data_IF_041513798555
#
_entry.id   IF_041513798555
#
_cell.length_a   1.000
_cell.length_b   1.000
_cell.length_c   1.000
_cell.angle_alpha   90.00
_cell.angle_beta   90.00
_cell.angle_gamma   90.00
#
_symmetry.space_group_name_H-M   'P 1'
#
loop_
_entity.id
_entity.type
_entity.pdbx_description
1 polymer ?
#
# COMPACT_ATOMS: atom_id res chain seq x y z
N UNK A 1 20.68 50.48 -3.78
CA UNK A 1 20.93 49.36 -4.39
C UNK A 1 20.69 47.88 -2.95
N UNK A 2 21.21 48.30 -1.79
CA UNK A 2 20.89 46.69 -1.46
C UNK A 2 19.38 45.96 -0.87
N UNK A 3 18.47 46.67 -1.07
CA UNK A 3 17.05 46.64 -0.60
C UNK A 3 16.29 45.35 -1.84
N UNK A 4 17.31 45.78 -3.01
CA UNK A 4 16.68 45.05 -4.57
C UNK A 4 17.25 43.61 -4.23
N UNK A 5 19.11 43.43 -3.56
CA UNK A 5 19.63 42.11 -3.80
C UNK A 5 19.19 41.60 -2.75
N UNK A 6 18.52 41.88 -1.24
CA UNK A 6 17.55 42.04 -0.72
C UNK A 6 16.62 40.76 -0.93
N UNK A 7 15.52 41.61 -1.23
CA UNK A 7 14.00 40.98 -1.90
C UNK A 7 14.77 40.08 -2.99
N UNK A 8 15.67 39.91 -3.78
CA UNK A 8 16.21 38.70 -5.29
C UNK A 8 16.33 37.60 -3.95
N UNK A 9 17.28 37.60 -3.41
CA UNK A 9 17.48 36.34 -2.18
C UNK A 9 16.38 35.66 -1.75
N UNK A 10 15.53 36.45 -0.84
CA UNK A 10 14.53 36.06 -0.77
C UNK A 10 13.30 35.29 -1.16
N UNK A 11 13.36 35.79 -2.78
CA UNK A 11 12.17 34.70 -3.60
C UNK A 11 12.72 34.11 -3.99
N UNK A 12 14.19 33.71 -4.17
CA UNK A 12 14.89 32.55 -4.46
C UNK A 12 15.31 31.38 -3.49
N UNK A 13 14.98 32.15 -2.40
CA UNK A 13 15.20 30.58 -0.86
C UNK A 13 13.42 30.39 -0.90
N UNK A 14 12.65 31.24 -1.22
CA UNK A 14 11.16 31.08 -1.40
C UNK A 14 10.76 29.99 -2.26
N UNK A 15 11.24 30.00 -3.36
CA UNK A 15 11.33 29.32 -5.00
C UNK A 15 11.83 27.93 -4.40
N UNK A 16 13.45 28.26 -3.88
CA UNK A 16 14.33 26.66 -3.53
C UNK A 16 13.22 25.78 -2.18
N UNK A 17 12.63 26.45 -1.57
CA UNK A 17 11.90 25.83 -0.59
C UNK A 17 10.42 25.44 -1.17
N UNK A 18 9.88 26.16 -1.61
CA UNK A 18 8.77 25.30 -2.59
C UNK A 18 8.82 24.34 -3.79
N UNK A 19 10.34 24.04 -4.46
CA UNK A 19 10.44 23.01 -5.20
C UNK A 19 10.91 22.17 -4.20
N UNK A 20 11.65 22.51 -3.19
CA UNK A 20 11.91 21.05 -2.16
C UNK A 20 10.86 20.35 -1.47
N UNK A 21 9.63 21.33 -1.19
CA UNK A 21 8.25 20.52 -0.99
C UNK A 21 7.89 19.64 -1.69
N UNK A 22 7.45 20.35 -2.91
CA UNK A 22 7.34 19.93 -4.49
C UNK A 22 8.33 18.40 -4.32
N UNK A 23 9.10 18.64 -4.66
CA UNK A 23 9.39 17.17 -4.58
C UNK A 23 9.64 15.95 -3.54
N UNK A 24 9.27 16.59 -2.46
CA UNK A 24 9.04 15.82 -0.98
C UNK A 24 7.65 15.19 -1.42
N UNK A 25 6.62 16.08 -1.74
CA UNK A 25 5.59 15.53 -2.21
C UNK A 25 5.16 14.26 -3.39
N UNK A 26 5.87 15.04 -4.38
CA UNK A 26 5.87 13.47 -5.42
C UNK A 26 6.70 12.44 -4.75
N UNK A 27 8.30 12.14 -4.21
CA UNK A 27 8.47 11.28 -3.14
C UNK A 27 7.39 10.67 -2.26
N UNK A 28 6.42 10.91 -1.40
CA UNK A 28 5.80 10.76 -0.56
C UNK A 28 5.02 9.74 -1.75
N UNK A 29 4.34 10.30 -2.52
CA UNK A 29 3.39 9.47 -3.75
C UNK A 29 3.82 8.49 -4.56
N UNK A 30 5.10 8.46 -4.89
CA UNK A 30 5.84 7.11 -5.38
C UNK A 30 5.82 6.15 -4.24
N UNK A 31 6.20 6.51 -2.86
CA UNK A 31 6.29 5.40 -2.04
C UNK A 31 5.15 4.94 -1.71
N UNK A 32 3.92 5.58 -2.06
CA UNK A 32 2.62 4.62 -1.43
C UNK A 32 2.30 4.01 -2.41
N UNK A 33 2.84 3.89 -3.92
CA UNK A 33 2.52 2.97 -4.89
C UNK A 33 2.36 1.75 -4.24
N UNK A 34 1.54 0.87 -4.51
CA UNK A 34 1.32 -0.62 -3.97
C UNK A 34 2.26 -1.23 -5.61
N UNK A 35 3.36 -1.06 -5.94
CA UNK A 35 4.08 -1.45 -6.69
C UNK A 35 3.56 -2.98 -7.42
N UNK A 36 3.24 -4.35 -6.54
CA UNK A 36 3.11 -5.40 -6.71
C UNK A 36 1.19 -5.41 -6.90
N UNK A 37 0.71 -4.66 -7.38
CA UNK A 37 -0.78 -4.44 -7.46
C UNK A 37 -0.91 -3.91 -8.81
N UNK A 38 -0.95 -4.04 -9.95
CA UNK A 38 -1.90 -3.74 -11.05
C UNK A 38 -0.74 -2.90 -11.47
N UNK A 39 0.71 -3.72 -11.49
CA UNK A 39 2.06 -3.06 -12.22
C UNK A 39 2.34 -1.62 -11.51
N UNK A 40 1.64 -1.35 -10.06
CA UNK A 40 2.20 -0.43 -9.41
C UNK A 40 0.73 0.96 -9.55
N UNK A 41 -0.42 0.39 -10.58
CA UNK A 41 -1.06 1.83 -11.09
C UNK A 41 -1.83 2.31 -9.43
N UNK A 42 -2.22 1.33 -8.93
CA UNK A 42 -2.68 1.42 -7.25
C UNK A 42 -1.90 1.87 -6.37
N UNK A 43 -2.04 3.15 -5.60
CA UNK A 43 -1.61 3.81 -4.43
C UNK A 43 -2.93 3.67 -3.19
N UNK A 44 -1.57 3.44 -2.05
CA UNK A 44 -2.44 4.00 -0.55
C UNK A 44 -3.10 5.94 -0.80
N UNK A 45 -3.81 6.13 -0.43
CA UNK A 45 -4.62 7.60 -0.42
C UNK A 45 -5.20 7.57 -1.60
N UNK A 46 -4.94 6.73 -2.40
CA UNK A 46 -5.49 7.01 -4.23
C UNK A 46 -7.75 7.20 -4.11
N UNK A 47 -7.77 8.23 -4.68
CA UNK A 47 -8.90 8.37 -4.67
C UNK A 47 -10.16 7.20 -4.84
N UNK A 48 -11.33 6.62 -4.69
CA UNK A 48 -12.10 5.63 -4.83
C UNK A 48 -12.41 5.51 -6.57
N UNK A 49 -12.94 6.93 -6.56
CA UNK A 49 -13.52 7.08 -8.21
C UNK A 49 -12.16 6.69 -9.34
N UNK A 50 -11.11 7.30 -8.55
CA UNK A 50 -10.05 6.84 -9.80
C UNK A 50 -9.65 5.32 -9.68
N UNK A 51 -9.67 4.68 -8.95
CA UNK A 51 -9.06 3.44 -8.24
C UNK A 51 -10.37 2.67 -9.31
N UNK A 52 -11.31 2.96 -9.49
CA UNK A 52 -12.73 2.28 -10.25
C UNK A 52 -12.47 2.67 -11.68
N UNK A 53 -11.51 3.65 -12.00
CA UNK A 53 -11.58 4.14 -13.29
C UNK A 53 -10.26 3.37 -13.85
N UNK A 54 -9.93 3.17 -13.20
CA UNK A 54 -7.92 1.86 -13.69
C UNK A 54 -8.61 0.56 -13.82
N UNK A 55 -9.09 -0.04 -12.66
CA UNK A 55 -9.31 -1.56 -12.31
C UNK A 55 -10.78 -2.19 -12.80
N UNK A 56 -11.42 -1.18 -13.08
CA UNK A 56 -13.43 -1.47 -13.67
C UNK A 56 -13.66 -1.60 -12.27
N UNK A 57 -15.38 -1.93 -12.64
CA UNK A 57 -16.04 -1.94 -11.34
C UNK A 57 -15.72 -3.33 -10.42
N UNK A 58 -15.72 -3.17 -8.92
CA UNK A 58 -15.85 -4.29 -8.26
C UNK A 58 -16.83 -5.21 -8.53
N UNK A 59 -16.01 -6.37 -7.97
CA UNK A 59 -17.13 -7.77 -7.91
C UNK A 59 -17.88 -7.80 -7.03
N UNK A 60 -17.34 -7.18 -6.02
CA UNK A 60 -18.60 -6.86 -4.89
C UNK A 60 -18.18 -5.74 -3.95
N UNK A 61 -18.86 -4.97 -3.14
CA UNK A 61 -19.00 -3.57 -2.38
C UNK A 61 -19.88 -4.12 -1.38
N UNK A 62 -18.95 -3.58 -0.56
CA UNK A 62 -19.51 -4.42 0.92
C UNK A 62 -19.93 -2.59 1.72
N UNK A 63 -21.16 -2.15 2.03
CA UNK A 63 -21.54 -0.85 2.65
C UNK A 63 -21.18 -1.41 4.14
N UNK A 64 -20.60 0.00 5.22
CA UNK A 64 -20.25 0.12 6.18
C UNK A 64 -21.48 -0.77 7.04
N UNK A 65 -21.10 -1.31 7.88
CA UNK A 65 -22.09 -1.70 9.31
C UNK A 65 -21.97 -0.74 9.97
N UNK A 66 -23.00 0.07 10.70
CA UNK A 66 -23.34 1.10 11.95
C UNK A 66 -21.68 0.71 12.60
N UNK A 67 -21.50 2.07 12.47
CA UNK A 67 -20.14 2.72 13.86
C UNK A 67 -18.88 2.04 12.07
N UNK A 68 -19.07 1.70 11.41
CA UNK A 68 -17.68 1.05 10.52
C UNK A 68 -17.29 3.10 9.22
N UNK A 69 -16.72 3.45 9.44
CA UNK A 69 -16.03 4.36 8.36
C UNK A 69 -15.27 4.12 6.94
N UNK A 70 -15.65 2.96 6.91
CA UNK A 70 -14.93 2.17 5.30
C UNK A 70 -15.93 1.38 5.23
N UNK A 71 -16.34 1.51 3.75
CA UNK A 71 -16.62 0.47 2.62
C UNK A 71 -15.51 -0.63 1.83
N UNK A 72 -15.83 -1.75 1.65
CA UNK A 72 -14.91 -2.91 0.98
C UNK A 72 -14.90 -2.97 -0.61
N UNK A 73 -14.44 -2.64 -1.13
CA UNK A 73 -14.29 -2.91 -2.74
C UNK A 73 -13.51 -4.51 -2.77
N UNK A 74 -14.11 -5.05 -3.33
CA UNK A 74 -13.17 -6.46 -3.78
C UNK A 74 -13.47 -6.75 -4.96
N UNK A 75 -12.23 -7.23 -5.51
CA UNK A 75 -11.66 -7.52 -7.05
C UNK A 75 -11.22 -8.76 -6.44
N UNK A 76 -12.26 -9.96 -7.36
CA UNK A 76 -11.24 -11.42 -7.41
C UNK A 76 -10.33 -11.06 -8.65
N UNK A 77 -9.43 -12.57 -9.02
CA UNK A 77 -8.56 -12.44 -9.84
C UNK A 77 -8.04 -11.42 -10.66
N UNK A 78 -7.54 -10.23 -9.63
CA UNK A 78 -6.51 -9.35 -9.67
C UNK A 78 -5.58 -9.41 -9.57
N UNK A 79 -4.49 -8.63 -10.66
CA UNK A 79 -3.14 -8.78 -11.41
C UNK A 79 -2.48 -8.26 -10.16
N UNK A 80 -1.66 -9.25 -9.51
CA UNK A 80 -0.45 -9.96 -7.97
C UNK A 80 0.16 -10.14 -8.75
N UNK A 81 1.32 -9.09 -8.59
CA UNK A 81 2.96 -9.30 -9.53
C UNK A 81 3.84 -11.13 -8.53
N UNK A 82 3.06 -11.61 -8.23
CA UNK A 82 3.52 -12.90 -7.56
C UNK A 82 2.60 -13.91 -6.73
N UNK A 83 2.91 -15.43 -6.39
CA UNK A 83 2.11 -16.05 -6.65
C UNK A 83 0.96 -16.86 -7.94
N UNK A 84 0.68 -18.11 -7.77
CA UNK A 84 0.17 -19.00 -8.97
C UNK A 84 -1.41 -18.88 -7.98
N UNK A 85 -2.22 -18.65 -9.40
CA UNK A 85 -4.07 -18.26 -8.61
C UNK A 85 -4.59 -17.54 -8.92
N UNK A 86 -5.88 -17.30 -8.26
CA UNK A 86 -6.58 -16.40 -8.30
C UNK A 86 -6.57 -15.11 -7.08
N UNK A 87 -5.90 -14.06 -7.27
CA UNK A 87 -5.46 -13.67 -5.85
C UNK A 87 -6.99 -12.35 -5.66
N UNK A 88 -7.74 -12.70 -4.69
CA UNK A 88 -8.30 -11.35 -3.97
C UNK A 88 -7.84 -10.18 -3.59
N UNK A 89 -8.55 -8.94 -4.05
CA UNK A 89 -8.15 -8.05 -3.41
C UNK A 89 -8.93 -7.01 -2.96
N UNK A 90 -9.19 -6.95 -1.26
CA UNK A 90 -9.77 -6.08 -0.83
C UNK A 90 -9.27 -4.07 -0.69
N UNK A 91 -9.76 -3.52 -1.16
CA UNK A 91 -9.86 -2.41 -1.03
C UNK A 91 -10.59 -2.08 0.37
N UNK A 92 -10.03 -1.14 1.44
CA UNK A 92 -10.63 -0.56 1.89
C UNK A 92 -11.04 1.01 2.24
N UNK A 93 -11.98 1.45 1.67
CA UNK A 93 -12.22 2.95 1.56
C UNK A 93 -12.71 3.81 2.81
N UNK A 94 -12.33 5.18 2.93
CA UNK A 94 -13.11 5.80 3.84
C UNK A 94 -14.22 6.17 3.31
N UNK A 95 -15.04 6.24 3.95
CA UNK A 95 -16.37 6.53 3.38
C UNK A 95 -16.37 8.54 3.70
N UNK A 96 -15.71 9.12 4.24
CA UNK A 96 -15.84 10.15 4.65
C UNK A 96 -14.69 11.26 3.77
N UNK A 97 -13.79 10.49 3.09
CA UNK A 97 -12.57 11.20 2.63
C UNK A 97 -12.61 10.25 1.08
N UNK A 98 -13.57 9.31 0.85
CA UNK A 98 -12.99 8.39 -0.55
C UNK A 98 -11.93 8.00 -0.78
N UNK A 99 -11.47 7.68 0.24
CA UNK A 99 -9.84 7.56 -0.51
C UNK A 99 -9.25 5.78 0.30
N UNK A 100 -9.19 5.69 -0.32
CA UNK A 100 -8.06 3.87 -0.12
C UNK A 100 -7.24 4.13 1.12
N UNK A 101 -7.58 3.54 2.05
CA UNK A 101 -6.73 3.86 3.69
C UNK A 101 -5.86 2.47 3.63
N UNK A 102 -6.30 1.19 3.34
CA UNK A 102 -5.76 -0.27 3.06
C UNK A 102 -6.01 -1.06 2.18
N UNK A 103 -5.49 -2.02 2.43
CA UNK A 103 -5.14 -2.33 0.58
C UNK A 103 -5.05 -4.20 1.26
N UNK A 104 -6.11 -5.29 1.55
CA UNK A 104 -5.78 -6.58 1.66
C UNK A 104 -5.78 -7.41 0.75
N UNK A 105 -4.26 -8.07 0.57
CA UNK A 105 -4.55 -8.86 -0.71
C UNK A 105 -4.31 -10.61 0.30
N UNK A 106 -5.15 -11.24 -0.36
CA UNK A 106 -4.89 -13.05 -0.15
C UNK A 106 -4.20 -13.73 -1.38
N UNK A 107 -3.46 -14.38 -0.99
CA UNK A 107 -2.79 -15.70 -2.60
C UNK A 107 -2.70 -16.40 -1.96
N UNK A 108 -3.58 -17.41 -2.59
CA UNK A 108 -3.69 -19.02 -2.55
C UNK A 108 -2.11 -19.33 -2.54
N UNK A 109 -2.04 -20.94 -1.53
CA UNK A 109 -0.97 -21.27 -2.04
C UNK A 109 -1.20 -22.89 -1.25
N UNK A 110 -0.92 -23.89 -2.22
CA UNK A 110 -1.18 -25.28 -2.13
C UNK A 110 -0.38 -25.83 -0.82
N UNK A 111 0.67 -25.61 -0.10
CA UNK A 111 0.82 -25.71 1.06
C UNK A 111 1.54 -24.96 1.96
N UNK A 112 1.40 -25.24 3.22
CA UNK A 112 1.69 -24.22 3.92
C UNK A 112 3.63 -24.06 4.09
N UNK A 113 4.29 -25.23 3.28
CA UNK A 113 5.57 -24.87 2.83
C UNK A 113 5.82 -23.91 2.13
N UNK A 114 4.67 -23.69 0.66
CA UNK A 114 5.14 -23.07 -0.06
C UNK A 114 4.07 -21.27 0.26
N UNK A 115 3.51 -21.35 1.14
CA UNK A 115 2.80 -19.93 1.89
C UNK A 115 4.29 -19.38 3.16
N UNK A 116 4.90 -20.08 3.41
CA UNK A 116 6.49 -19.50 4.38
C UNK A 116 7.27 -19.05 2.72
N UNK A 117 7.46 -19.99 1.94
CA UNK A 117 8.12 -19.23 0.95
C UNK A 117 7.57 -18.14 -0.50
N UNK A 118 6.48 -18.21 0.03
CA UNK A 118 5.84 -16.84 -0.49
C UNK A 118 6.05 -16.00 0.36
N UNK A 119 5.76 -16.20 1.58
CA UNK A 119 5.82 -15.19 2.74
C UNK A 119 7.23 -14.66 2.47
N UNK A 120 7.98 -15.21 2.48
CA UNK A 120 9.30 -14.64 2.58
C UNK A 120 10.19 -14.06 1.43
N UNK A 121 9.80 -14.77 0.21
CA UNK A 121 10.13 -13.96 -1.20
C UNK A 121 9.16 -12.64 -1.13
N UNK A 122 7.93 -12.20 -0.88
CA UNK A 122 7.30 -11.26 -0.38
C UNK A 122 8.33 -10.37 0.46
N UNK A 123 8.49 -10.34 1.27
CA UNK A 123 9.23 -9.56 2.50
C UNK A 123 10.50 -9.23 2.04
N UNK A 124 11.19 -10.12 1.51
CA UNK A 124 12.68 -9.89 0.65
C UNK A 124 12.13 -8.86 -0.12
N UNK A 125 11.01 -8.57 -1.34
CA UNK A 125 10.24 -7.95 -2.66
C UNK A 125 10.08 -6.61 -2.01
N UNK A 126 9.52 -6.89 -0.93
CA UNK A 126 8.85 -5.52 0.33
C UNK A 126 10.48 -4.49 0.37
N UNK A 127 11.84 -5.04 1.32
CA UNK A 127 12.63 -4.92 1.63
C UNK A 127 13.51 -4.30 0.52
N UNK A 128 13.92 -4.69 -1.00
CA UNK A 128 14.36 -4.46 -2.40
C UNK A 128 13.73 -3.15 -2.33
N UNK A 129 12.56 -3.34 -2.67
CA UNK A 129 12.07 -2.08 -3.24
C UNK A 129 11.68 -0.49 -2.37
N UNK A 130 11.84 -0.69 -1.33
CA UNK A 130 11.79 -0.16 -0.39
C UNK A 130 13.57 0.55 0.40
N UNK A 131 14.56 -0.62 -0.36
CA UNK A 131 15.77 -0.21 -0.26
C UNK A 131 16.32 1.10 -0.11
N UNK A 132 16.33 1.89 -1.02
CA UNK A 132 16.78 2.98 -1.07
C UNK A 132 15.91 4.13 0.17
N UNK A 133 15.30 4.10 0.78
CA UNK A 133 14.70 4.52 1.91
C UNK A 133 14.97 3.72 3.69
N UNK A 134 15.60 2.45 3.39
CA UNK A 134 15.58 1.65 4.53
C UNK A 134 15.86 2.16 5.71
N UNK A 135 16.31 3.51 5.74
CA UNK A 135 16.18 4.14 7.10
C UNK A 135 14.92 4.87 7.93
N UNK A 136 13.86 4.83 6.59
CA UNK A 136 12.74 5.39 7.06
C UNK A 136 11.92 3.60 7.46
N UNK A 137 12.60 2.47 7.33
CA UNK A 137 12.15 1.43 7.69
C UNK A 137 11.99 0.68 9.25
N UNK A 138 10.58 0.39 9.65
CA UNK A 138 10.98 -0.53 10.87
C UNK A 138 10.54 -2.01 10.74
N UNK A 139 10.97 -3.24 11.32
CA UNK A 139 10.49 -3.92 11.07
C UNK A 139 9.91 -5.16 12.28
N UNK A 140 9.05 -5.46 12.51
CA UNK A 140 8.81 -6.59 13.89
C UNK A 140 8.25 -7.83 13.79
N UNK A 141 8.61 -8.42 14.29
CA UNK A 141 8.13 -10.29 13.89
C UNK A 141 6.50 -10.15 14.55
N UNK A 142 5.11 -10.92 13.83
CA UNK A 142 4.13 -11.05 14.40
C UNK A 142 4.09 -12.59 14.29
N UNK A 143 2.98 -13.40 14.45
CA UNK A 143 2.90 -14.31 14.65
C UNK A 143 2.39 -14.49 13.10
N UNK A 144 3.23 -15.56 13.26
CA UNK A 144 3.40 -15.99 11.52
C UNK A 144 3.38 -15.20 10.29
N UNK A 145 4.26 -14.52 10.46
CA UNK A 145 4.59 -13.26 9.37
C UNK A 145 5.55 -11.97 9.86
N UNK A 146 5.52 -10.85 9.48
CA UNK A 146 6.05 -9.78 9.80
C UNK A 146 5.19 -8.73 9.10
N UNK A 147 5.68 -7.76 10.33
CA UNK A 147 5.24 -6.10 10.08
C UNK A 147 6.31 -5.22 9.58
N UNK A 148 6.05 -4.38 8.21
CA UNK A 148 7.29 -3.76 7.63
C UNK A 148 6.75 -2.39 7.68
N UNK A 149 7.01 -1.36 9.07
CA UNK A 149 6.80 0.23 8.75
C UNK A 149 7.34 0.93 8.41
N UNK A 150 7.33 1.57 6.69
CA UNK A 150 7.26 2.48 6.57
C UNK A 150 7.36 4.11 6.94
N UNK A 151 7.86 4.79 7.50
CA UNK A 151 7.82 5.67 8.82
C UNK A 151 6.67 7.19 7.34
N UNK A 152 5.85 7.83 7.59
CA UNK A 152 5.02 8.60 6.77
C UNK A 152 4.25 8.32 5.73
N UNK A 153 4.47 7.28 5.14
CA UNK A 153 3.79 6.18 4.14
C UNK A 153 2.37 5.61 4.59
N UNK A 154 3.59 4.49 5.04
CA UNK A 154 2.36 2.97 5.48
C UNK A 154 2.92 1.80 6.04
N UNK A 155 2.10 1.13 6.77
CA UNK A 155 2.60 -0.23 7.28
C UNK A 155 2.38 -1.30 6.36
N UNK A 156 3.08 -2.71 5.90
CA UNK A 156 2.61 -3.79 5.60
C UNK A 156 2.85 -4.76 6.10
N UNK A 157 1.58 -5.77 6.60
CA UNK A 157 1.50 -7.29 7.37
C UNK A 157 1.51 -8.40 6.29
N UNK A 158 2.43 -8.82 6.59
CA UNK A 158 2.55 -10.18 5.56
C UNK A 158 2.38 -11.31 6.83
N UNK A 159 1.45 -12.11 6.45
CA UNK A 159 1.57 -13.16 7.69
C UNK A 159 0.59 -14.24 6.57
N UNK A 160 1.14 -16.11 7.02
CA UNK A 160 0.51 -16.36 6.52
C UNK A 160 -1.25 -17.14 7.22
N UNK A 161 -1.70 -17.31 6.73
CA UNK A 161 -3.42 -17.69 6.93
C UNK A 161 -3.74 -19.08 6.46
N UNK A 162 -3.85 -19.90 7.30
CA UNK A 162 -4.68 -21.29 7.45
C UNK A 162 -5.99 -21.00 7.54
N UNK A 163 -7.04 -21.78 6.50
CA UNK A 163 -8.61 -21.17 6.42
C UNK A 163 -8.84 -22.98 6.99
N UNK A 164 -9.04 -23.13 8.41
CA UNK A 164 -9.46 -24.23 8.96
C UNK A 164 -10.57 -24.70 8.44
N UNK A 165 -11.63 -24.86 7.65
CA UNK A 165 -12.66 -24.81 7.10
C UNK A 165 -12.23 -25.64 5.97
N UNK A 166 -11.12 -25.51 5.37
CA UNK A 166 -11.32 -25.26 3.74
C UNK A 166 -9.51 -26.67 3.73
N UNK A 167 -9.01 -26.18 5.11
CA UNK A 167 -7.32 -26.69 4.93
C UNK A 167 -6.66 -26.40 3.77
N UNK A 168 -7.01 -25.33 3.26
CA UNK A 168 -6.25 -24.48 2.59
C UNK A 168 -4.97 -23.02 3.27
N UNK A 169 -3.79 -23.09 2.52
CA UNK A 169 -3.22 -21.99 3.32
C UNK A 169 -3.22 -21.22 1.98
N UNK A 170 -2.85 -19.69 2.74
CA UNK A 170 -2.53 -18.38 1.73
C UNK A 170 -1.45 -17.68 2.32
N UNK A 171 -1.12 -16.38 1.98
CA UNK A 171 -0.39 -15.37 2.32
C UNK A 171 -1.11 -14.25 2.14
N UNK A 172 -1.66 -13.18 3.22
CA UNK A 172 -2.04 -12.24 3.56
C UNK A 172 -0.68 -11.46 3.49
N UNK A 173 -1.45 -10.42 2.61
CA UNK A 173 -0.63 -8.68 2.98
C UNK A 173 -1.84 -7.77 2.71
N UNK A 174 -1.59 -7.13 4.23
CA UNK A 174 -2.26 -5.74 4.12
C UNK A 174 -1.73 -4.70 4.17
N UNK A 175 -1.96 -3.72 3.42
CA UNK A 175 -1.08 -2.69 3.06
C UNK A 175 -2.06 -1.63 3.67
N UNK A 176 -1.26 -0.82 4.82
CA UNK A 176 -2.14 0.41 5.47
C UNK A 176 -1.48 1.21 5.55
N UNK A 177 -2.10 2.84 5.30
CA UNK A 177 -1.53 4.04 5.54
C UNK A 177 -1.36 4.55 6.98
N UNK A 178 -0.26 5.16 7.28
CA UNK A 178 -0.50 6.10 8.42
C UNK A 178 -1.08 7.24 7.76
N UNK A 179 -2.13 7.61 8.85
CA UNK A 179 -3.11 8.56 9.00
C UNK A 179 -2.14 9.90 9.65
#
# INVERSE_FOLDING_TARGET
>A
MLYKRILKLTMLVIVAILIFVALLHVRRNQLRKLWFLDNGSVSLQMQEKILIERLGEPNQTTQPIENQRQRILTYADAFVSFGSGAPRVDYLVNIHTDRVECVMTEIPADSQEDAEKLRDTIIGMIREHYHAVRFLLTESDIPDGCCICLKGVGTFYVSIRQNAQAGSWSVGIEAASQS
#
